data_IF_213910533949
#
_entry.id   IF_213910533949
#
_cell.length_a   1.000
_cell.length_b   1.000
_cell.length_c   1.000
_cell.angle_alpha   90.00
_cell.angle_beta   90.00
_cell.angle_gamma   90.00
#
_symmetry.space_group_name_H-M   'P 1'
#
loop_
_entity.id
_entity.type
_entity.pdbx_description
1 polymer ?
#
# COMPACT_ATOMS: atom_id res chain seq x y z
N UNK A 1 -64.72 17.83 -26.78
CA UNK A 1 -64.90 18.50 -28.10
C UNK A 1 -64.25 20.28 -27.48
N UNK A 2 -63.99 20.64 -28.36
CA UNK A 2 -63.21 21.99 -28.11
C UNK A 2 -61.64 22.00 -27.18
N UNK A 3 -62.30 22.73 -26.42
CA UNK A 3 -60.80 23.02 -24.94
C UNK A 3 -61.23 22.03 -23.55
N UNK A 4 -61.87 20.75 -23.66
CA UNK A 4 -62.51 20.11 -22.32
C UNK A 4 -61.29 19.75 -22.31
N UNK A 5 -61.32 19.12 -20.79
CA UNK A 5 -60.21 18.85 -20.02
C UNK A 5 -61.55 17.67 -19.41
N UNK A 6 -60.19 16.30 -19.15
CA UNK A 6 -60.93 15.16 -17.92
C UNK A 6 -60.01 14.84 -17.37
N UNK A 7 -60.34 14.57 -15.93
CA UNK A 7 -59.36 13.73 -15.07
C UNK A 7 -58.93 12.52 -15.39
N UNK A 8 -57.92 11.77 -15.18
CA UNK A 8 -57.76 10.27 -14.82
C UNK A 8 -57.77 9.72 -13.80
N UNK A 9 -58.36 8.66 -13.19
CA UNK A 9 -57.58 7.81 -11.78
C UNK A 9 -57.67 6.55 -12.13
N UNK A 10 -57.00 6.13 -11.28
CA UNK A 10 -57.01 4.42 -10.66
C UNK A 10 -55.44 4.05 -11.51
N UNK A 11 -55.54 2.95 -11.61
CA UNK A 11 -54.24 2.43 -12.49
C UNK A 11 -54.94 1.66 -13.61
N UNK A 12 -53.24 1.49 -14.49
CA UNK A 12 -53.34 0.66 -15.92
C UNK A 12 -51.99 0.44 -15.72
N UNK A 13 -51.64 -0.91 -16.27
CA UNK A 13 -50.34 -1.57 -16.39
C UNK A 13 -49.85 -1.90 -17.56
N UNK A 14 -48.57 -1.69 -17.83
CA UNK A 14 -48.26 -2.19 -18.94
C UNK A 14 -47.29 -3.47 -18.66
N UNK A 15 -46.75 -4.29 -19.63
CA UNK A 15 -46.00 -5.70 -19.86
C UNK A 15 -45.30 -6.07 -18.70
N UNK A 16 -44.24 -5.29 -19.25
CA UNK A 16 -42.89 -5.12 -17.69
C UNK A 16 -42.64 -3.96 -17.76
N UNK A 17 -41.72 -3.82 -17.22
CA UNK A 17 -40.87 -2.28 -16.11
C UNK A 17 -39.97 -2.01 -17.27
N UNK A 18 -39.24 -2.85 -18.32
CA UNK A 18 -38.32 -1.87 -19.12
C UNK A 18 -38.49 -0.92 -20.02
N UNK A 19 -37.13 -0.66 -20.37
CA UNK A 19 -37.61 1.07 -21.08
C UNK A 19 -37.79 0.72 -22.34
N UNK A 20 -38.97 1.46 -22.99
CA UNK A 20 -39.13 1.49 -24.34
C UNK A 20 -40.21 2.76 -24.62
N UNK A 21 -40.24 3.23 -25.24
CA UNK A 21 -41.02 4.32 -25.71
C UNK A 21 -42.49 3.44 -26.38
N UNK A 22 -43.94 4.13 -26.24
CA UNK A 22 -45.11 3.68 -27.17
C UNK A 22 -45.88 2.40 -25.94
N UNK A 23 -45.14 1.96 -25.09
CA UNK A 23 -45.74 0.45 -24.02
C UNK A 23 -47.13 0.88 -24.43
N UNK A 24 -47.86 0.18 -24.30
CA UNK A 24 -49.59 -0.44 -24.43
C UNK A 24 -49.42 -0.72 -23.10
N UNK A 25 -50.91 0.44 -23.22
CA UNK A 25 -51.60 0.59 -21.19
C UNK A 25 -52.63 -0.73 -21.76
N UNK A 26 -52.90 -1.52 -19.82
CA UNK A 26 -53.93 -2.38 -20.26
C UNK A 26 -54.74 -1.27 -19.30
N UNK A 27 -55.58 -1.14 -19.50
CA UNK A 27 -56.61 -0.14 -18.83
C UNK A 27 -56.86 -0.34 -16.68
N UNK A 28 -57.08 -1.71 -16.89
CA UNK A 28 -57.49 -1.86 -15.51
C UNK A 28 -58.11 -1.00 -14.65
N UNK A 29 -58.13 -0.40 -13.53
CA UNK A 29 -59.24 0.43 -13.10
C UNK A 29 -59.07 2.01 -13.68
N UNK A 30 -58.13 2.13 -14.86
CA UNK A 30 -58.37 3.73 -15.45
C UNK A 30 -59.39 3.86 -16.02
N UNK A 31 -60.19 5.31 -15.24
CA UNK A 31 -61.12 5.99 -15.38
C UNK A 31 -61.16 7.13 -15.46
N UNK A 32 -62.16 7.67 -16.43
CA UNK A 32 -62.24 9.26 -16.76
C UNK A 32 -63.32 9.87 -15.54
N UNK A 33 -62.56 11.10 -14.84
CA UNK A 33 -63.42 11.93 -14.24
C UNK A 33 -63.73 13.48 -14.71
N UNK A 34 -65.05 14.09 -14.40
CA UNK A 34 -65.26 15.46 -14.53
C UNK A 34 -64.10 16.11 -14.48
N UNK A 35 -64.04 17.17 -15.22
CA UNK A 35 -63.26 18.56 -14.79
C UNK A 35 -63.92 19.57 -15.95
N UNK A 36 -63.40 20.19 -16.93
CA UNK A 36 -63.79 21.20 -17.52
C UNK A 36 -65.07 20.41 -18.82
N UNK A 37 -64.92 19.22 -19.27
CA UNK A 37 -65.57 18.18 -19.70
C UNK A 37 -66.33 17.52 -19.03
N UNK A 38 -67.63 16.86 -19.38
CA UNK A 38 -68.19 15.51 -18.48
C UNK A 38 -68.22 14.03 -19.04
N UNK A 39 -67.35 13.53 -17.69
CA UNK A 39 -66.89 11.92 -18.42
C UNK A 39 -67.52 10.92 -19.33
N UNK A 40 -68.85 11.23 -18.33
CA UNK A 40 -69.69 10.75 -19.37
C UNK A 40 -70.07 10.79 -20.96
N UNK A 41 -69.63 11.84 -21.23
CA UNK A 41 -69.04 11.62 -22.94
C UNK A 41 -68.02 10.93 -23.40
N UNK A 42 -67.58 10.52 -23.09
CA UNK A 42 -66.44 9.87 -23.34
C UNK A 42 -65.80 8.51 -22.65
N UNK A 43 -65.39 7.78 -23.69
CA UNK A 43 -64.71 6.21 -23.19
C UNK A 43 -62.94 5.99 -23.38
N UNK A 44 -62.44 5.31 -22.69
CA UNK A 44 -61.16 5.09 -22.93
C UNK A 44 -61.49 3.46 -23.72
N UNK A 45 -62.13 3.30 -23.56
CA UNK A 45 -62.37 1.84 -24.78
C UNK A 45 -62.23 2.20 -26.29
N UNK A 46 -61.38 1.40 -26.97
CA UNK A 46 -61.41 1.70 -28.20
C UNK A 46 -60.33 2.75 -28.65
N UNK A 47 -59.67 3.05 -27.58
CA UNK A 47 -58.67 4.14 -27.60
C UNK A 47 -57.07 3.57 -28.13
N UNK A 48 -56.13 4.17 -28.37
CA UNK A 48 -54.69 4.09 -28.09
C UNK A 48 -54.19 4.35 -26.85
N UNK A 49 -53.61 3.22 -25.77
CA UNK A 49 -53.36 4.07 -24.35
C UNK A 49 -51.87 3.72 -24.30
N UNK A 50 -51.02 4.88 -24.66
CA UNK A 50 -49.62 4.03 -24.66
C UNK A 50 -48.61 5.15 -23.49
N UNK A 51 -47.71 4.36 -22.76
CA UNK A 51 -46.73 5.12 -21.82
C UNK A 51 -45.18 4.77 -22.77
N UNK A 52 -44.07 5.81 -22.26
CA UNK A 52 -43.03 5.80 -22.36
C UNK A 52 -42.36 5.48 -21.21
N UNK A 53 -41.75 4.73 -20.68
CA UNK A 53 -40.91 4.21 -19.60
C UNK A 53 -39.27 4.53 -19.75
N UNK A 54 -38.80 6.09 -19.80
CA UNK A 54 -37.44 5.95 -19.98
C UNK A 54 -36.12 5.18 -19.46
N UNK A 55 -34.96 5.76 -19.79
CA UNK A 55 -33.49 5.10 -19.11
C UNK A 55 -33.59 5.83 -17.34
N UNK A 56 -33.50 5.48 -16.15
CA UNK A 56 -32.88 5.66 -15.05
C UNK A 56 -31.26 6.61 -15.04
N UNK A 57 -30.99 7.62 -14.88
CA UNK A 57 -29.97 8.17 -14.73
C UNK A 57 -29.17 7.43 -13.57
N UNK A 58 -27.60 7.29 -13.73
CA UNK A 58 -26.89 6.33 -12.73
C UNK A 58 -26.07 7.43 -12.42
N UNK A 59 -25.16 8.08 -11.34
CA UNK A 59 -23.86 8.01 -11.15
C UNK A 59 -22.87 6.90 -10.98
N UNK A 60 -21.81 6.86 -11.40
CA UNK A 60 -20.68 5.99 -10.65
C UNK A 60 -19.55 6.53 -9.94
N UNK A 61 -19.64 5.69 -9.18
CA UNK A 61 -17.98 6.03 -8.07
C UNK A 61 -17.00 4.61 -8.53
N UNK A 62 -15.71 5.09 -9.12
CA UNK A 62 -14.46 4.28 -8.74
C UNK A 62 -13.45 4.58 -7.97
N UNK A 63 -12.83 3.67 -7.45
CA UNK A 63 -11.90 3.74 -6.50
C UNK A 63 -10.94 2.84 -6.66
N UNK A 64 -9.30 3.40 -6.78
CA UNK A 64 -8.31 2.70 -6.64
C UNK A 64 -7.21 2.91 -6.13
N UNK A 65 -6.39 2.83 -5.42
CA UNK A 65 -4.71 2.89 -5.33
C UNK A 65 -4.08 3.85 -6.34
N UNK A 66 -3.41 5.18 -5.24
CA UNK A 66 -2.77 5.65 -6.83
C UNK A 66 -1.75 4.67 -7.32
N UNK A 67 -1.29 5.34 -8.63
CA UNK A 67 -0.87 4.47 -9.86
C UNK A 67 -0.33 5.20 -10.59
N UNK A 68 -0.19 6.38 -10.37
CA UNK A 68 0.48 7.54 -11.63
C UNK A 68 -0.43 7.62 -12.83
N UNK A 69 -1.40 7.17 -12.80
CA UNK A 69 -1.99 7.05 -14.20
C UNK A 69 -3.66 7.84 -14.08
N UNK A 70 -3.78 8.55 -15.09
CA UNK A 70 -5.48 9.21 -15.28
C UNK A 70 -6.23 8.01 -15.65
N UNK A 71 -6.03 6.81 -16.30
CA UNK A 71 -6.81 5.69 -17.00
C UNK A 71 -7.63 5.05 -15.47
N UNK A 72 -8.86 5.09 -15.92
CA UNK A 72 -10.12 4.42 -14.40
C UNK A 72 -10.20 3.66 -15.52
N UNK A 73 -10.35 2.33 -14.85
CA UNK A 73 -11.00 0.92 -15.49
C UNK A 73 -12.66 0.98 -14.77
N UNK A 74 -13.57 0.53 -15.58
CA UNK A 74 -14.64 0.04 -14.69
C UNK A 74 -14.92 -0.76 -13.70
N UNK A 75 -13.67 -1.76 -13.79
CA UNK A 75 -13.51 -3.13 -13.15
C UNK A 75 -13.27 -2.50 -11.98
N UNK A 76 -13.12 -1.23 -11.33
CA UNK A 76 -12.81 -0.63 -10.04
C UNK A 76 -13.94 0.22 -9.85
N UNK A 77 -14.95 0.04 -10.37
CA UNK A 77 -16.40 0.15 -9.86
C UNK A 77 -16.70 -0.16 -8.44
N UNK A 78 -16.86 0.62 -7.50
CA UNK A 78 -17.38 0.90 -6.34
C UNK A 78 -18.86 0.98 -5.19
N UNK A 79 -19.33 1.60 -6.48
CA UNK A 79 -20.71 1.80 -6.59
C UNK A 79 -21.92 2.62 -7.51
N UNK A 80 -22.71 2.03 -7.61
CA UNK A 80 -23.62 3.39 -8.60
C UNK A 80 -24.70 3.89 -7.28
N UNK A 81 -24.89 5.02 -7.16
CA UNK A 81 -26.55 6.09 -6.74
C UNK A 81 -27.30 5.03 -7.68
N UNK A 82 -28.67 5.31 -6.88
CA UNK A 82 -29.73 5.05 -7.58
C UNK A 82 -30.11 3.72 -8.43
N UNK A 83 -29.58 2.97 -7.89
CA UNK A 83 -30.03 1.35 -8.86
C UNK A 83 -31.88 0.99 -8.00
N UNK A 84 -32.53 0.18 -8.91
CA UNK A 84 -33.82 -0.09 -7.83
C UNK A 84 -33.71 -1.55 -7.74
N UNK A 85 -34.87 -1.40 -6.69
CA UNK A 85 -35.26 -2.89 -6.33
C UNK A 85 -33.99 -3.82 -5.64
N UNK A 86 -33.11 -3.02 -5.40
CA UNK A 86 -31.90 -4.24 -5.47
C UNK A 86 -31.02 -4.68 -6.48
N UNK A 87 -31.06 -4.18 -7.21
CA UNK A 87 -30.52 -4.88 -8.80
C UNK A 87 -29.58 -4.62 -8.81
N UNK A 88 -28.06 -5.08 -9.22
CA UNK A 88 -26.83 -5.26 -9.47
C UNK A 88 -26.20 -4.80 -10.92
N UNK A 89 -25.92 -3.82 -11.16
CA UNK A 89 -24.76 -3.60 -12.75
C UNK A 89 -23.61 -3.57 -12.65
N UNK A 90 -22.54 -4.26 -13.70
CA UNK A 90 -20.92 -3.96 -13.64
C UNK A 90 -20.66 -2.65 -14.47
N UNK A 91 -19.47 -2.32 -14.51
CA UNK A 91 -19.09 -1.19 -15.55
C UNK A 91 -18.16 -1.81 -16.21
N UNK A 92 -17.70 -1.85 -17.57
CA UNK A 92 -16.97 -1.86 -18.32
C UNK A 92 -16.14 -1.32 -19.16
N UNK A 93 -15.10 -1.47 -19.93
CA UNK A 93 -14.51 -0.30 -20.37
C UNK A 93 -12.88 0.68 -19.69
N UNK A 94 -12.72 1.70 -19.88
CA UNK A 94 -12.24 3.09 -18.83
C UNK A 94 -12.50 4.01 -19.46
N UNK A 95 -12.51 5.07 -18.78
CA UNK A 95 -12.45 6.24 -18.79
C UNK A 95 -11.10 7.01 -18.60
N UNK A 96 -10.91 8.31 -18.64
CA UNK A 96 -10.00 9.29 -18.26
C UNK A 96 -10.31 10.17 -17.22
N UNK A 97 -9.64 9.92 -15.56
CA UNK A 97 -9.78 10.72 -14.74
C UNK A 97 -9.30 12.30 -14.73
N UNK A 98 -9.63 13.35 -14.15
CA UNK A 98 -9.01 14.75 -14.33
C UNK A 98 -7.68 14.51 -13.78
N UNK A 99 -7.42 14.07 -12.95
CA UNK A 99 -6.53 14.41 -12.32
C UNK A 99 -5.94 12.52 -11.87
N UNK A 100 -4.22 12.19 -11.68
CA UNK A 100 -4.17 10.63 -11.29
C UNK A 100 -3.87 11.41 -9.80
N UNK A 101 -3.77 12.24 -8.82
CA UNK A 101 -3.25 12.63 -7.67
C UNK A 101 -4.53 11.67 -6.59
N UNK A 102 -3.92 11.75 -5.49
CA UNK A 102 -5.33 11.15 -4.50
C UNK A 102 -5.70 12.54 -4.10
N UNK A 103 -7.40 12.19 -4.34
CA UNK A 103 -8.45 13.05 -3.51
C UNK A 103 -9.56 11.91 -3.70
N UNK A 104 -10.77 12.29 -3.40
CA UNK A 104 -11.77 11.72 -3.39
C UNK A 104 -12.64 12.54 -4.66
N UNK A 105 -13.81 11.96 -4.91
CA UNK A 105 -14.52 12.51 -6.37
C UNK A 105 -14.20 13.40 -7.62
N UNK A 106 -13.18 12.99 -7.68
CA UNK A 106 -12.55 13.44 -8.81
C UNK A 106 -13.12 12.88 -10.17
N UNK A 107 -13.88 14.39 -10.88
CA UNK A 107 -14.58 14.01 -11.97
C UNK A 107 -13.68 13.15 -13.27
N UNK A 108 -14.40 12.57 -13.94
CA UNK A 108 -13.64 12.39 -15.60
C UNK A 108 -14.05 12.89 -16.10
N UNK A 109 -12.58 13.28 -17.33
CA UNK A 109 -12.42 14.15 -18.11
C UNK A 109 -12.87 13.40 -19.26
N UNK A 110 -13.41 12.38 -19.41
CA UNK A 110 -13.99 11.06 -20.63
C UNK A 110 -14.44 10.40 -19.65
N UNK A 111 -15.53 9.78 -20.26
CA UNK A 111 -15.95 8.35 -19.81
C UNK A 111 -15.41 7.80 -20.74
N UNK A 112 -14.30 7.61 -21.79
CA UNK A 112 -14.00 7.06 -22.60
C UNK A 112 -15.08 5.78 -22.87
N UNK A 113 -14.82 4.47 -23.04
CA UNK A 113 -15.60 3.16 -23.58
C UNK A 113 -16.18 2.85 -22.59
N UNK A 114 -16.48 3.51 -20.72
CA UNK A 114 -17.06 2.91 -20.13
C UNK A 114 -18.51 2.56 -20.32
N UNK A 115 -19.29 1.75 -20.03
CA UNK A 115 -20.34 0.99 -20.80
C UNK A 115 -20.92 0.01 -19.33
N UNK A 116 -22.47 0.45 -19.19
CA UNK A 116 -23.11 -0.66 -18.00
C UNK A 116 -23.27 -1.81 -18.53
N UNK A 117 -23.45 -2.84 -18.12
CA UNK A 117 -23.12 -4.13 -17.87
C UNK A 117 -24.32 -4.55 -17.01
N UNK A 118 -25.00 -5.84 -17.84
CA UNK A 118 -25.87 -6.59 -17.06
C UNK A 118 -25.49 -7.38 -15.82
N UNK A 119 -26.60 -6.96 -14.42
CA UNK A 119 -26.34 -7.89 -13.58
C UNK A 119 -27.21 -8.48 -13.40
N UNK A 120 -28.28 -7.97 -12.12
CA UNK A 120 -29.27 -8.77 -12.23
C UNK A 120 -30.60 -7.84 -12.62
N UNK A 121 -30.27 -6.64 -12.74
CA UNK A 121 -30.47 -5.62 -13.50
C UNK A 121 -30.14 -5.62 -15.41
N UNK A 122 -31.49 -5.08 -15.73
CA UNK A 122 -30.92 -4.19 -17.53
C UNK A 122 -29.81 -3.51 -17.14
N UNK A 123 -28.85 -3.44 -18.09
CA UNK A 123 -28.00 -1.90 -18.14
C UNK A 123 -28.94 -0.98 -19.33
N UNK A 124 -29.79 -1.76 -20.16
CA UNK A 124 -30.62 -1.05 -21.07
C UNK A 124 -31.73 -0.16 -20.84
N UNK A 125 -31.98 -0.41 -19.35
CA UNK A 125 -33.19 0.17 -18.15
C UNK A 125 -32.21 1.65 -17.76
N UNK A 126 -31.13 2.24 -17.63
CA UNK A 126 -30.59 2.88 -16.97
C UNK A 126 -29.17 3.59 -18.02
N UNK A 127 -28.95 4.73 -18.03
CA UNK A 127 -27.96 5.84 -18.17
C UNK A 127 -26.71 5.84 -17.73
N UNK A 128 -25.81 5.83 -17.75
CA UNK A 128 -24.52 6.36 -17.34
C UNK A 128 -24.28 8.11 -17.36
N UNK A 129 -24.93 9.05 -16.14
CA UNK A 129 -24.89 10.25 -16.25
C UNK A 129 -23.45 11.23 -15.62
N UNK A 130 -22.89 10.66 -15.13
CA UNK A 130 -21.63 11.01 -14.18
C UNK A 130 -20.85 9.99 -14.10
N UNK A 131 -19.04 10.05 -13.75
CA UNK A 131 -18.54 9.08 -13.04
C UNK A 131 -17.39 9.93 -12.22
N UNK A 132 -17.29 9.41 -11.10
CA UNK A 132 -16.05 9.82 -10.44
C UNK A 132 -15.36 8.78 -9.66
N UNK A 133 -14.27 9.27 -9.59
CA UNK A 133 -13.28 8.63 -8.95
C UNK A 133 -12.72 8.54 -8.02
N UNK A 134 -12.41 8.16 -6.94
CA UNK A 134 -11.84 8.32 -5.63
C UNK A 134 -10.64 6.82 -5.54
N UNK A 135 -9.17 8.44 -5.38
CA UNK A 135 -7.58 7.33 -5.38
C UNK A 135 -7.02 7.60 -4.10
N UNK A 136 -6.85 6.41 -3.82
CA UNK A 136 -6.45 6.91 -2.31
C UNK A 136 -5.37 6.56 -2.29
N UNK A 137 -4.06 6.56 -1.20
CA UNK A 137 -2.86 6.91 -0.87
C UNK A 137 -1.94 5.55 -1.16
N UNK A 138 -1.46 5.10 -2.13
CA UNK A 138 -0.29 3.95 -2.56
C UNK A 138 0.48 3.46 -1.36
N UNK A 139 -0.01 2.71 -0.62
CA UNK A 139 0.92 2.09 0.61
C UNK A 139 2.70 1.89 0.24
N UNK A 140 3.57 2.37 1.42
CA UNK A 140 5.13 2.28 0.77
C UNK A 140 5.61 0.92 1.68
N UNK A 141 6.33 0.27 1.81
CA UNK A 141 6.88 -0.47 2.64
C UNK A 141 8.17 0.32 2.79
N UNK A 142 9.12 0.05 3.21
CA UNK A 142 10.57 0.10 3.73
C UNK A 142 11.34 -0.64 4.55
N UNK A 143 12.71 -1.05 3.88
CA UNK A 143 13.55 -2.08 4.45
C UNK A 143 14.71 -0.73 4.98
N UNK A 144 15.59 -1.47 5.79
CA UNK A 144 16.72 -0.47 6.16
C UNK A 144 18.00 -1.76 7.12
N UNK A 145 19.27 -1.18 7.22
CA UNK A 145 20.22 -1.52 8.03
C UNK A 145 21.50 -0.80 8.71
N UNK A 146 21.85 -0.84 9.76
CA UNK A 146 22.89 -0.49 10.50
C UNK A 146 24.04 -1.12 10.61
N UNK A 147 25.15 -1.05 11.04
CA UNK A 147 25.73 -2.08 11.72
C UNK A 147 25.51 -1.52 13.38
N UNK A 148 25.63 -2.76 14.65
CA UNK A 148 25.23 -2.22 15.98
C UNK A 148 25.92 -1.38 16.61
N UNK A 149 25.25 -0.27 17.47
CA UNK A 149 26.15 0.95 17.90
C UNK A 149 25.29 1.75 19.13
N UNK A 150 24.96 0.24 19.97
CA UNK A 150 23.78 0.17 20.91
C UNK A 150 23.05 1.18 21.00
N UNK A 151 22.08 1.41 20.43
CA UNK A 151 20.94 2.77 20.07
C UNK A 151 19.88 1.62 19.54
N UNK A 152 18.70 2.11 19.64
CA UNK A 152 17.33 1.76 19.09
C UNK A 152 17.04 2.87 17.78
N UNK A 153 17.81 4.11 16.86
CA UNK A 153 17.49 4.64 16.05
C UNK A 153 17.76 3.64 15.09
N UNK A 154 16.91 4.25 13.73
CA UNK A 154 17.08 3.72 12.82
C UNK A 154 16.55 5.28 12.09
N UNK A 155 17.87 5.50 11.52
CA UNK A 155 18.06 7.26 10.77
C UNK A 155 17.44 6.72 9.11
N UNK A 156 16.67 7.95 8.37
CA UNK A 156 15.99 7.72 7.43
C UNK A 156 17.40 7.92 6.47
N UNK A 157 18.41 8.13 6.48
CA UNK A 157 19.65 7.65 5.58
C UNK A 157 19.71 6.13 5.13
N UNK A 158 19.37 5.11 6.03
CA UNK A 158 19.83 3.76 6.13
C UNK A 158 18.59 3.07 5.73
N UNK A 159 17.10 3.78 5.28
CA UNK A 159 15.74 3.28 4.99
C UNK A 159 16.00 3.48 3.49
N UNK A 160 15.82 2.51 2.87
CA UNK A 160 14.60 2.59 1.64
C UNK A 160 13.41 2.10 1.42
N UNK A 161 12.97 3.37 0.64
CA UNK A 161 11.30 3.30 0.45
C UNK A 161 11.43 2.46 -0.79
N UNK A 162 10.23 1.77 -0.83
CA UNK A 162 9.79 0.61 -2.09
C UNK A 162 8.15 0.77 -1.95
N UNK A 163 7.73 -0.35 -2.95
CA UNK A 163 6.25 0.17 -3.59
C UNK A 163 6.15 1.83 -4.30
N UNK A 164 6.71 2.17 -4.60
CA UNK A 164 6.95 3.64 -5.40
C UNK A 164 6.15 2.81 -7.36
N UNK A 165 5.38 4.49 -7.68
CA UNK A 165 5.20 4.32 -8.88
C UNK A 165 6.43 4.33 -9.80
N UNK A 166 6.64 3.00 -10.84
CA UNK A 166 7.55 3.50 -11.26
C UNK A 166 8.09 5.05 -12.07
N UNK A 167 9.41 5.08 -11.57
CA UNK A 167 9.78 6.81 -11.81
C UNK A 167 9.95 7.14 -11.21
N UNK A 168 9.26 7.24 -10.13
CA UNK A 168 9.34 8.38 -8.96
C UNK A 168 9.66 7.72 -7.84
N UNK A 169 10.42 9.03 -7.08
CA UNK A 169 11.05 9.12 -5.60
C UNK A 169 10.49 9.95 -5.05
N UNK A 170 10.56 9.73 -4.04
CA UNK A 170 9.92 10.43 -2.61
C UNK A 170 11.41 11.12 -1.60
N UNK A 171 11.77 11.85 -0.93
CA UNK A 171 12.28 12.32 -0.18
C UNK A 171 12.12 11.70 0.84
N UNK A 172 12.88 11.43 1.98
CA UNK A 172 12.43 11.59 3.67
C UNK A 172 13.87 11.62 4.72
N UNK A 173 13.28 11.88 5.40
CA UNK A 173 14.44 12.57 6.56
C UNK A 173 13.89 12.14 7.96
N UNK A 174 14.72 12.92 8.88
CA UNK A 174 14.27 12.40 10.40
C UNK A 174 14.80 10.71 11.13
N UNK A 175 14.32 10.56 11.96
CA UNK A 175 14.85 9.33 12.87
C UNK A 175 13.26 8.35 12.96
N UNK A 176 13.29 6.96 12.89
CA UNK A 176 12.60 5.98 13.60
C UNK A 176 13.16 5.13 14.11
N UNK A 177 12.35 4.47 15.27
CA UNK A 177 12.74 3.64 16.45
C UNK A 177 12.48 1.94 16.03
N UNK A 178 13.44 1.14 16.57
CA UNK A 178 13.22 -0.10 16.51
C UNK A 178 13.51 -0.63 17.94
N UNK A 179 13.16 -1.78 17.96
CA UNK A 179 12.13 -2.60 19.44
C UNK A 179 13.56 -2.71 20.09
N UNK A 180 14.83 -3.00 19.53
CA UNK A 180 15.62 -3.34 20.65
C UNK A 180 17.21 -2.65 19.65
N UNK A 181 18.13 -2.25 20.23
CA UNK A 181 19.44 -1.90 19.61
C UNK A 181 20.30 -3.61 19.22
N UNK A 182 19.81 -4.69 20.00
CA UNK A 182 20.76 -5.70 19.45
C UNK A 182 21.18 -5.98 18.22
N UNK A 183 21.94 -6.86 17.71
CA UNK A 183 21.90 -7.26 16.60
C UNK A 183 20.64 -8.13 16.36
N UNK A 184 19.76 -8.02 14.83
CA UNK A 184 18.41 -8.62 14.72
C UNK A 184 17.89 -8.10 13.59
N UNK A 185 17.04 -8.73 13.02
CA UNK A 185 15.98 -8.13 12.22
C UNK A 185 14.52 -7.46 12.97
N UNK A 186 14.08 -6.64 12.80
CA UNK A 186 13.10 -5.89 13.88
C UNK A 186 12.50 -5.18 12.63
N UNK A 187 11.27 -4.73 13.20
CA UNK A 187 9.86 -4.24 12.86
C UNK A 187 10.20 -2.63 12.72
N UNK A 188 10.09 -1.12 11.77
CA UNK A 188 10.10 -0.12 12.55
C UNK A 188 9.11 0.13 13.40
N UNK A 189 8.76 0.31 14.64
CA UNK A 189 7.80 0.82 15.98
C UNK A 189 6.77 1.75 15.36
N UNK A 190 7.83 3.11 15.51
CA UNK A 190 7.59 4.34 15.46
C UNK A 190 7.53 4.96 13.64
N UNK A 191 7.16 5.25 13.14
CA UNK A 191 7.37 6.13 11.81
C UNK A 191 7.02 7.51 11.30
N UNK A 192 6.48 7.51 12.46
CA UNK A 192 5.77 9.14 12.67
C UNK A 192 7.21 9.97 12.80
N UNK A 193 9.06 9.78 13.26
CA UNK A 193 9.59 10.19 12.63
C UNK A 193 10.36 10.33 11.42
N UNK A 194 10.14 9.62 10.42
CA UNK A 194 10.74 9.65 8.92
C UNK A 194 9.34 10.16 8.59
N UNK A 195 9.32 11.62 8.25
CA UNK A 195 8.60 12.32 7.42
C UNK A 195 8.75 12.16 5.61
N UNK A 196 8.00 11.51 4.83
CA UNK A 196 7.95 11.86 3.42
C UNK A 196 7.18 13.45 2.96
N UNK A 197 8.03 13.43 1.60
CA UNK A 197 8.05 14.88 1.24
C UNK A 197 8.58 14.74 -0.35
N UNK A 198 7.90 15.16 -1.00
CA UNK A 198 8.08 15.33 -2.71
C UNK A 198 9.61 14.70 -3.14
N UNK A 199 9.76 14.07 -3.97
CA UNK A 199 11.35 14.22 -5.21
C UNK A 199 11.13 13.89 -6.11
N UNK A 200 11.68 13.85 -6.79
CA UNK A 200 11.51 13.36 -8.47
C UNK A 200 10.83 12.62 -9.12
N UNK A 201 9.28 13.42 -9.54
CA UNK A 201 8.50 12.63 -10.38
C UNK A 201 7.58 11.98 -9.54
N UNK A 202 7.66 11.95 -8.00
CA UNK A 202 7.00 11.43 -6.91
C UNK A 202 6.29 12.57 -6.04
N UNK A 203 4.83 13.02 -5.46
CA UNK A 203 4.69 13.54 -4.82
C UNK A 203 4.02 12.81 -3.60
N UNK A 204 4.23 13.53 -2.28
CA UNK A 204 4.03 12.71 -0.94
C UNK A 204 2.66 12.46 -0.96
N UNK A 205 2.23 13.41 -0.64
CA UNK A 205 0.95 13.33 -0.74
C UNK A 205 -0.19 11.95 -1.44
N UNK A 206 0.73 11.42 -2.43
CA UNK A 206 0.00 10.83 -3.35
C UNK A 206 0.22 9.27 -2.45
N UNK A 207 1.46 9.09 -1.45
CA UNK A 207 1.46 8.16 -0.54
C UNK A 207 1.54 7.71 0.87
N UNK A 208 1.66 6.86 1.66
CA UNK A 208 1.52 6.57 2.68
C UNK A 208 2.12 5.63 3.22
N UNK A 209 2.64 5.49 4.85
CA UNK A 209 3.62 4.39 4.69
C UNK A 209 2.69 3.38 6.35
N UNK A 210 1.59 4.34 6.11
CA UNK A 210 0.56 3.38 7.16
C UNK A 210 -0.09 2.31 6.52
N UNK A 211 0.14 1.35 7.00
CA UNK A 211 -0.10 -0.42 6.74
C UNK A 211 0.85 -1.20 5.80
N UNK A 212 2.05 -0.19 5.34
CA UNK A 212 2.88 -0.83 5.05
C UNK A 212 4.11 -1.94 5.80
N UNK A 213 4.52 -2.62 5.37
CA UNK A 213 5.81 -3.41 5.96
C UNK A 213 6.84 -2.60 6.00
N UNK A 214 7.61 -2.43 7.16
CA UNK A 214 8.66 -2.03 7.96
C UNK A 214 10.04 -2.18 8.41
N UNK A 215 10.53 -3.01 7.48
CA UNK A 215 11.63 -4.13 8.22
C UNK A 215 13.07 -3.42 8.53
N UNK A 216 13.61 -3.77 9.52
CA UNK A 216 15.20 -2.61 9.83
C UNK A 216 16.48 -4.01 10.25
N UNK A 217 17.55 -3.95 10.15
CA UNK A 217 18.44 -4.92 10.19
C UNK A 217 19.26 -4.50 11.07
N UNK A 218 19.88 -5.00 12.44
CA UNK A 218 21.14 -4.48 12.78
C UNK A 218 21.92 -5.67 12.80
N UNK A 219 22.40 -5.50 11.48
CA UNK A 219 23.91 -6.18 11.86
C UNK A 219 25.10 -6.17 12.63
N UNK A 220 26.00 -7.19 12.85
CA UNK A 220 26.81 -7.65 13.80
C UNK A 220 27.75 -6.73 13.62
N UNK A 221 28.41 -6.34 14.71
CA UNK A 221 29.92 -5.22 14.64
C UNK A 221 30.74 -6.21 14.39
N UNK A 222 32.00 -5.98 13.59
CA UNK A 222 33.21 -6.87 13.04
C UNK A 222 34.45 -5.79 14.42
N UNK A 223 35.03 -7.44 15.42
CA UNK A 223 35.88 -6.75 15.62
C UNK A 223 37.11 -7.37 15.55
N UNK A 224 37.96 -6.79 15.89
CA UNK A 224 39.09 -6.93 15.37
C UNK A 224 40.44 -7.40 16.89
N UNK A 225 41.03 -9.06 16.79
CA UNK A 225 41.71 -8.92 18.33
C UNK A 225 43.15 -8.75 17.95
N UNK A 226 43.73 -8.19 18.97
CA UNK A 226 45.55 -8.90 19.05
C UNK A 226 45.99 -8.72 20.10
N UNK A 227 47.15 -9.04 20.15
CA UNK A 227 48.11 -9.68 21.32
C UNK A 227 49.73 -9.52 21.27
N UNK A 228 50.74 -10.29 22.08
CA UNK A 228 52.03 -10.61 21.90
C UNK A 228 51.50 -11.81 22.86
N UNK A 229 53.06 -12.84 22.99
CA UNK A 229 53.34 -13.88 23.47
C UNK A 229 54.54 -14.05 23.58
N UNK A 230 55.15 -14.82 24.18
CA UNK A 230 56.23 -15.39 23.90
C UNK A 230 56.71 -16.03 23.32
N UNK A 231 57.67 -16.46 22.58
CA UNK A 231 58.24 -17.42 21.45
C UNK A 231 57.79 -19.13 22.65
N UNK A 232 57.20 -20.03 21.93
CA UNK A 232 56.74 -21.27 22.97
C UNK A 232 57.07 -22.11 21.43
N UNK A 233 57.65 -22.02 20.20
CA UNK A 233 57.53 -23.39 19.52
C UNK A 233 55.86 -23.77 19.25
N UNK A 234 54.96 -22.75 18.92
CA UNK A 234 53.68 -23.53 18.50
C UNK A 234 53.05 -22.85 17.43
N UNK A 235 52.50 -22.94 16.84
CA UNK A 235 51.56 -22.30 15.91
C UNK A 235 49.81 -21.74 16.39
N UNK A 236 50.12 -22.23 17.73
CA UNK A 236 48.62 -21.93 18.38
C UNK A 236 48.96 -20.22 18.81
N UNK A 237 47.39 -19.59 18.53
CA UNK A 237 46.66 -18.13 18.79
C UNK A 237 45.98 -18.32 19.74
N UNK A 238 46.17 -18.57 21.06
CA UNK A 238 45.14 -19.21 22.24
C UNK A 238 44.71 -17.45 23.05
N UNK A 239 43.38 -17.78 23.05
CA UNK A 239 42.38 -16.55 23.57
C UNK A 239 43.10 -14.98 24.54
N UNK A 240 44.00 -16.31 25.47
CA UNK A 240 44.57 -15.38 26.14
C UNK A 240 46.08 -14.03 25.76
N UNK A 241 46.37 -14.84 24.88
CA UNK A 241 47.15 -14.48 24.07
C UNK A 241 47.09 -12.78 23.14
N UNK A 242 45.54 -13.13 23.05
CA UNK A 242 44.91 -11.65 22.18
C UNK A 242 43.59 -11.16 22.81
N UNK A 243 44.59 -10.43 23.97
CA UNK A 243 43.81 -9.37 25.09
C UNK A 243 43.23 -8.65 24.48
N UNK A 244 43.61 -7.47 23.37
CA UNK A 244 43.43 -6.39 22.73
C UNK A 244 42.24 -6.72 21.79
N UNK A 245 41.37 -5.77 22.13
CA UNK A 245 39.81 -6.11 21.38
C UNK A 245 39.84 -4.59 20.87
N UNK A 246 39.38 -4.33 19.31
CA UNK A 246 39.02 -3.24 19.14
C UNK A 246 37.66 -3.11 18.24
N UNK A 247 37.10 -2.12 17.93
CA UNK A 247 35.69 -1.76 16.95
C UNK A 247 34.63 -2.23 18.21
N UNK A 248 34.74 -2.54 19.67
CA UNK A 248 34.21 -2.05 20.43
C UNK A 248 32.83 -0.91 20.76
N UNK A 249 31.80 -0.67 21.08
CA UNK A 249 30.88 0.25 21.50
C UNK A 249 31.05 0.85 22.78
N UNK A 250 31.71 2.18 23.01
CA UNK A 250 31.98 2.83 23.99
C UNK A 250 32.47 2.27 24.89
N UNK A 251 32.27 2.07 25.98
CA UNK A 251 33.15 1.05 27.50
C UNK A 251 32.80 -0.26 26.87
N UNK A 252 31.77 -1.12 26.66
CA UNK A 252 31.46 -2.60 26.19
C UNK A 252 33.00 -3.32 25.99
N UNK A 253 32.75 -4.90 26.97
CA UNK A 253 34.12 -5.39 26.56
C UNK A 253 33.81 -6.84 26.17
N UNK A 254 34.32 -7.16 25.64
CA UNK A 254 33.90 -8.72 25.14
C UNK A 254 34.47 -9.80 26.12
N UNK A 255 34.85 -11.17 26.39
CA UNK A 255 35.48 -12.32 26.66
C UNK A 255 35.94 -13.42 25.72
N UNK A 256 37.13 -13.42 25.17
CA UNK A 256 37.23 -14.98 24.28
C UNK A 256 37.61 -15.82 24.16
N UNK A 257 37.34 -16.92 23.52
CA UNK A 257 37.68 -18.25 24.13
C UNK A 257 38.10 -19.03 22.74
N UNK A 258 39.36 -20.21 22.90
CA UNK A 258 39.54 -20.79 22.01
C UNK A 258 40.76 -20.94 21.50
N UNK A 259 40.82 -20.87 20.27
CA UNK A 259 42.03 -20.84 19.94
C UNK A 259 42.42 -20.67 18.26
N UNK A 260 42.81 -19.58 17.74
CA UNK A 260 43.65 -19.49 16.25
C UNK A 260 44.74 -20.29 16.05
N UNK A 261 45.22 -19.75 15.02
CA UNK A 261 46.70 -20.48 14.14
C UNK A 261 46.93 -19.21 13.68
N UNK A 262 48.51 -19.13 13.85
CA UNK A 262 49.31 -18.17 13.13
C UNK A 262 50.07 -18.88 11.71
N UNK A 263 50.55 -18.71 10.86
CA UNK A 263 51.33 -19.41 9.51
C UNK A 263 52.32 -19.82 9.61
N UNK A 264 53.39 -19.32 10.96
CA UNK A 264 54.77 -19.31 11.36
C UNK A 264 55.07 -19.35 12.98
N UNK A 265 55.67 -20.52 13.37
CA UNK A 265 56.18 -20.02 15.08
C UNK A 265 56.91 -18.95 15.34
N UNK A 266 57.77 -18.35 14.48
CA UNK A 266 58.59 -17.95 14.33
C UNK A 266 58.63 -16.85 14.97
N UNK A 267 59.55 -15.84 15.96
CA UNK A 267 59.55 -14.51 16.32
C UNK A 267 59.40 -13.71 15.09
N UNK A 268 58.11 -12.66 15.20
CA UNK A 268 57.78 -11.71 14.32
C UNK A 268 56.67 -10.79 14.55
N UNK A 269 56.53 -9.50 14.18
CA UNK A 269 55.65 -8.91 14.48
C UNK A 269 54.38 -9.26 13.78
N UNK A 270 52.68 -8.91 14.36
CA UNK A 270 51.65 -8.53 13.86
C UNK A 270 50.93 -9.91 12.88
N UNK A 271 51.58 -10.82 13.04
CA UNK A 271 51.19 -12.30 12.13
C UNK A 271 49.59 -12.19 11.99
N UNK A 272 49.47 -12.72 10.74
CA UNK A 272 47.74 -12.69 11.24
C UNK A 272 47.47 -13.92 11.25
N UNK A 273 46.40 -14.06 12.66
CA UNK A 273 45.71 -15.27 12.83
C UNK A 273 43.98 -15.76 12.46
N UNK A 274 44.00 -16.97 11.73
CA UNK A 274 43.39 -17.54 11.33
C UNK A 274 42.50 -17.75 12.91
N UNK A 275 40.71 -17.51 12.70
CA UNK A 275 40.28 -17.29 13.71
C UNK A 275 39.80 -19.17 14.59
N UNK A 276 40.09 -20.33 13.43
CA UNK A 276 40.18 -21.64 13.80
C UNK A 276 38.78 -21.59 14.96
N UNK A 277 39.07 -21.85 16.29
CA UNK A 277 38.02 -22.33 17.22
C UNK A 277 38.14 -20.75 18.89
N UNK A 278 38.37 -19.66 17.50
CA UNK A 278 38.36 -18.46 18.83
C UNK A 278 36.54 -18.56 18.71
N UNK A 279 36.19 -18.06 19.95
CA UNK A 279 35.06 -17.31 20.16
C UNK A 279 34.40 -15.89 21.14
N UNK A 280 33.74 -14.83 20.73
CA UNK A 280 33.52 -14.20 21.76
C UNK A 280 32.35 -14.53 22.52
N UNK A 281 32.19 -14.24 23.82
CA UNK A 281 31.50 -14.57 24.58
C UNK A 281 31.14 -13.55 25.61
N UNK A 282 30.07 -13.36 25.93
CA UNK A 282 29.63 -11.82 26.68
C UNK A 282 30.64 -11.36 27.47
N UNK A 283 31.09 -9.95 27.62
CA UNK A 283 31.51 -9.40 29.11
C UNK A 283 31.18 -8.38 29.88
N UNK A 284 31.44 -6.81 30.22
CA UNK A 284 31.05 -5.87 31.40
C UNK A 284 30.49 -5.11 30.28
N UNK A 285 30.18 -4.28 30.97
CA UNK A 285 29.23 -2.80 30.31
C UNK A 285 28.11 -2.78 28.93
N UNK A 286 27.79 -3.91 29.36
CA UNK A 286 26.56 -4.20 28.33
C UNK A 286 27.00 -5.27 26.93
N UNK A 287 28.25 -5.52 26.81
CA UNK A 287 28.77 -6.07 25.50
C UNK A 287 28.52 -7.73 25.87
N UNK A 288 27.54 -7.50 24.36
CA UNK A 288 26.81 -9.26 24.27
C UNK A 288 27.35 -9.74 23.01
N UNK A 289 28.21 -10.95 23.34
CA UNK A 289 28.85 -11.74 21.91
C UNK A 289 27.30 -11.60 20.06
N UNK A 290 26.54 -11.56 20.86
CA UNK A 290 26.02 -11.79 20.37
C UNK A 290 25.43 -10.21 19.15
N UNK A 291 26.31 -9.54 19.50
CA UNK A 291 25.93 -8.13 18.98
C UNK A 291 27.28 -8.08 18.00
N UNK A 292 28.36 -8.38 17.78
CA UNK A 292 29.25 -8.77 17.88
C UNK A 292 30.14 -9.71 17.00
N UNK A 293 30.41 -9.78 15.73
CA UNK A 293 31.76 -10.89 15.20
C UNK A 293 32.95 -11.25 14.77
N UNK A 294 33.65 -12.05 14.90
CA UNK A 294 35.08 -11.90 14.28
C UNK A 294 36.03 -11.94 13.06
N UNK A 295 34.45 -12.29 12.29
CA UNK A 295 34.56 -12.87 10.71
C UNK A 295 34.13 -11.89 9.88
N UNK A 296 35.79 -11.27 9.37
CA UNK A 296 36.08 -10.28 8.78
C UNK A 296 37.03 -9.07 9.58
N UNK A 297 37.05 -9.09 10.00
CA UNK A 297 37.88 -8.90 11.27
C UNK A 297 39.29 -9.06 11.24
N UNK A 298 40.30 -8.10 10.99
CA UNK A 298 41.62 -8.26 11.25
C UNK A 298 42.15 -9.08 12.77
N UNK A 299 42.66 -10.04 12.87
CA UNK A 299 43.34 -10.48 13.90
C UNK A 299 44.81 -10.73 13.67
N UNK A 300 45.72 -10.41 14.67
CA UNK A 300 47.46 -10.12 14.90
C UNK A 300 47.64 -10.69 16.34
N UNK A 301 48.86 -11.61 16.15
CA UNK A 301 49.71 -11.80 17.28
C UNK A 301 51.00 -11.76 16.79
N UNK A 302 51.84 -10.80 18.18
CA UNK A 302 53.25 -10.56 17.76
C UNK A 302 53.67 -11.90 18.73
N UNK A 303 55.08 -12.61 18.30
CA UNK A 303 55.32 -13.39 18.33
C UNK A 303 57.01 -13.20 19.35
#
# INVERSE_FOLDING_TARGET
>A
VGSETLNLSGTGSVANANVASNKTVTLGTLALADNSGLAANYTLSGGTHQLTVDQRPLNATLARQYDGTTTSAGSTLSSFDALQGGETLTLSGSGTSASANVANGIAMSSNGNLALVDGTGLASNYSLNSTVINITPRVLNSSGSKIYDANTDALAADITLSNLVSGEALNHSGTATISSANAGSYTITNLAGIPIADGSGGTASNYTLTGGTHNFTVNRRIVSVSGTRLYDATTNAIASDLSTHTNLVGSETLNLSGAGTIASKNVGPNKTVSVGTLALADGSNGGLAANYTLSGGTHQLTV
#
